data_IF_251288153778
#
_entry.id   IF_251288153778
#
_cell.length_a   1.000
_cell.length_b   1.000
_cell.length_c   1.000
_cell.angle_alpha   90.00
_cell.angle_beta   90.00
_cell.angle_gamma   90.00
#
_symmetry.space_group_name_H-M   'P 1'
#
loop_
_entity.id
_entity.type
_entity.pdbx_description
1 polymer ?
#
# COMPACT_ATOMS: atom_id res chain seq x y z
N UNK A 1 -3.52 17.69 25.19
CA UNK A 1 -4.14 16.89 24.97
C UNK A 1 -2.85 16.62 23.14
N UNK A 2 -2.45 15.58 23.75
CA UNK A 2 -1.18 14.99 22.26
C UNK A 2 -2.16 14.15 21.82
N UNK A 3 -2.33 14.41 20.47
CA UNK A 3 -3.24 13.57 19.59
C UNK A 3 -1.78 12.50 19.19
N UNK A 4 -2.20 11.36 19.98
CA UNK A 4 -1.16 10.00 19.41
C UNK A 4 -2.07 9.90 18.41
N UNK A 5 -1.34 9.49 17.14
CA UNK A 5 -1.50 8.89 16.19
C UNK A 5 -0.72 7.82 16.77
N UNK A 6 -2.22 6.36 16.65
CA UNK A 6 -1.32 4.96 17.23
C UNK A 6 -0.26 4.22 16.16
N UNK A 7 -0.17 5.12 15.25
CA UNK A 7 0.33 4.77 14.03
C UNK A 7 1.38 5.56 13.00
N UNK A 8 2.22 5.58 12.78
CA UNK A 8 2.84 6.61 12.02
C UNK A 8 3.59 5.57 10.71
N UNK A 9 3.59 6.48 9.35
CA UNK A 9 4.16 5.90 8.15
C UNK A 9 5.02 6.90 7.68
N UNK A 10 5.93 6.27 6.96
CA UNK A 10 6.79 7.08 6.01
C UNK A 10 6.27 6.89 4.96
N UNK A 11 7.08 7.96 4.24
CA UNK A 11 6.85 8.37 2.45
C UNK A 11 6.82 7.17 2.17
N UNK A 12 6.48 7.09 1.08
CA UNK A 12 6.29 5.61 -0.07
C UNK A 12 7.49 5.71 -0.59
N UNK A 13 8.15 4.50 -0.20
CA UNK A 13 9.49 4.26 -0.87
C UNK A 13 9.47 3.21 -2.09
N UNK A 14 10.18 3.33 -2.67
CA UNK A 14 10.66 2.47 -4.45
C UNK A 14 10.88 1.13 -4.05
N UNK A 15 10.24 0.06 -4.38
CA UNK A 15 10.59 -1.20 -4.19
C UNK A 15 11.86 -1.35 -5.06
N UNK A 16 11.47 -0.70 -6.62
CA UNK A 16 12.63 -0.75 -7.31
C UNK A 16 14.16 0.16 -7.07
N UNK A 17 13.87 1.03 -6.23
CA UNK A 17 14.93 1.68 -5.22
C UNK A 17 15.94 0.96 -4.46
N UNK A 18 15.17 0.73 -3.94
CA UNK A 18 15.80 -0.57 -2.76
C UNK A 18 16.65 -1.56 -3.28
N UNK A 19 16.12 -2.17 -4.37
CA UNK A 19 16.72 -3.00 -4.88
C UNK A 19 18.19 -2.80 -5.48
N UNK A 20 18.08 -1.95 -5.91
CA UNK A 20 19.49 -1.16 -6.08
C UNK A 20 19.84 -0.36 -5.38
N UNK A 21 19.68 -0.27 -3.97
CA UNK A 21 20.56 -0.06 -2.98
C UNK A 21 20.75 1.52 -3.09
N UNK A 22 19.86 2.30 -3.74
CA UNK A 22 19.59 3.95 -3.46
C UNK A 22 19.68 4.32 -2.21
N UNK A 23 20.83 5.27 -2.03
CA UNK A 23 20.90 6.21 -0.42
C UNK A 23 19.50 6.45 -0.07
N UNK A 24 19.17 7.25 -1.04
CA UNK A 24 17.78 8.29 -0.78
C UNK A 24 16.58 7.24 -0.36
N UNK A 25 16.32 6.15 -0.83
CA UNK A 25 15.58 5.17 -0.67
C UNK A 25 15.38 4.54 0.54
N UNK A 26 17.18 4.34 1.02
CA UNK A 26 16.87 3.66 2.35
C UNK A 26 16.92 5.03 3.54
N UNK A 27 17.16 6.14 3.06
CA UNK A 27 17.54 7.57 3.94
C UNK A 27 15.33 7.58 4.20
N UNK A 28 14.61 7.25 3.47
CA UNK A 28 12.81 7.56 3.28
C UNK A 28 12.66 6.39 4.30
N UNK A 29 13.34 5.07 4.50
CA UNK A 29 12.58 4.11 5.60
C UNK A 29 13.15 4.17 6.76
N UNK A 30 14.18 5.04 7.28
CA UNK A 30 14.32 5.58 8.25
C UNK A 30 13.89 5.76 9.80
N UNK A 31 13.38 5.13 10.14
CA UNK A 31 12.46 5.51 11.44
C UNK A 31 13.03 6.26 12.82
N UNK A 32 12.38 7.38 13.01
CA UNK A 32 12.91 7.49 14.56
C UNK A 32 12.90 6.95 15.65
N UNK A 33 13.86 7.51 16.77
CA UNK A 33 13.71 6.61 17.74
C UNK A 33 12.62 7.11 18.71
N UNK A 34 11.83 5.44 18.81
CA UNK A 34 10.74 5.60 19.38
C UNK A 34 9.18 5.85 18.61
N UNK A 35 9.12 6.16 16.67
CA UNK A 35 8.55 5.86 16.20
C UNK A 35 7.74 4.36 16.26
N UNK A 36 6.86 4.00 17.46
CA UNK A 36 6.11 2.96 17.44
C UNK A 36 4.94 3.38 18.18
N UNK A 37 3.96 2.72 17.75
CA UNK A 37 3.87 1.35 16.61
C UNK A 37 4.29 2.34 14.85
N UNK A 38 4.78 2.04 14.12
CA UNK A 38 5.22 2.15 12.90
C UNK A 38 4.75 1.28 11.56
N UNK A 39 4.90 2.37 10.19
CA UNK A 39 4.48 1.82 9.17
C UNK A 39 5.53 2.20 8.05
N UNK A 40 6.15 1.33 7.59
CA UNK A 40 6.98 1.47 6.22
C UNK A 40 6.09 1.08 4.90
N UNK A 41 5.83 2.11 4.17
CA UNK A 41 4.78 2.51 2.90
C UNK A 41 5.85 1.91 1.53
N UNK A 42 5.90 0.92 1.24
CA UNK A 42 6.98 0.36 -0.16
C UNK A 42 5.65 0.73 -1.45
N UNK A 43 6.43 1.29 -2.43
CA UNK A 43 5.21 0.92 -4.12
C UNK A 43 6.60 0.41 -4.97
N UNK A 44 5.56 -0.30 -6.18
CA UNK A 44 5.81 -1.08 -6.86
C UNK A 44 4.88 -2.33 -7.55
N UNK A 45 5.72 -2.60 -9.05
CA UNK A 45 4.66 -3.86 -9.49
C UNK A 45 5.29 -4.75 -9.72
N UNK A 46 6.82 -4.71 -9.87
CA UNK A 46 7.28 -5.86 -9.87
C UNK A 46 7.52 -6.60 -8.70
N UNK A 47 7.40 -7.96 -8.89
CA UNK A 47 7.03 -9.02 -7.78
C UNK A 47 8.09 -9.38 -7.09
N UNK A 48 9.18 -9.24 -8.09
CA UNK A 48 10.74 -9.69 -7.05
C UNK A 48 11.42 -8.95 -6.01
N UNK A 49 11.18 -7.47 -6.97
CA UNK A 49 11.76 -6.41 -6.12
C UNK A 49 10.61 -6.32 -4.99
N UNK A 50 9.69 -6.36 -5.51
CA UNK A 50 8.52 -6.15 -4.03
C UNK A 50 8.93 -7.17 -2.88
N UNK A 51 9.20 -8.56 -3.11
CA UNK A 51 9.58 -9.12 -1.95
C UNK A 51 10.74 -8.98 -1.20
N UNK A 52 11.79 -8.69 -2.03
CA UNK A 52 13.32 -7.93 -1.96
C UNK A 52 13.20 -6.78 -0.75
N UNK A 53 11.92 -6.02 -1.49
CA UNK A 53 12.52 -4.65 -0.77
C UNK A 53 11.50 -5.02 0.75
N UNK A 54 10.25 -5.61 0.39
CA UNK A 54 9.83 -6.19 2.29
C UNK A 54 10.98 -6.60 3.28
N UNK A 55 11.78 -7.65 2.38
CA UNK A 55 12.42 -8.58 3.42
C UNK A 55 13.81 -7.48 3.98
N UNK A 56 14.54 -5.96 2.77
CA UNK A 56 15.41 -5.62 3.12
C UNK A 56 14.51 -4.64 4.11
N UNK A 57 13.52 -3.61 4.10
CA UNK A 57 12.61 -3.13 4.87
C UNK A 57 12.45 -4.02 6.59
N UNK A 58 12.06 -5.08 6.37
CA UNK A 58 12.07 -5.81 7.56
C UNK A 58 13.50 -6.01 8.49
N UNK A 59 14.78 -5.79 7.26
CA UNK A 59 15.64 -6.35 8.33
C UNK A 59 16.54 -5.20 9.24
N UNK A 60 16.27 -4.22 7.96
CA UNK A 60 17.10 -2.47 8.22
C UNK A 60 16.09 -1.78 8.98
N UNK A 61 14.86 -1.60 8.79
CA UNK A 61 14.33 -0.21 9.12
C UNK A 61 13.05 -1.02 10.48
N UNK A 62 13.16 -2.41 10.21
CA UNK A 62 12.46 -2.86 11.82
C UNK A 62 11.04 -2.39 12.10
N UNK A 63 10.36 -2.10 10.99
CA UNK A 63 9.04 -1.48 11.59
C UNK A 63 7.96 -2.39 12.26
N UNK A 64 6.93 -2.02 12.44
CA UNK A 64 5.36 -2.94 13.33
C UNK A 64 5.04 -3.47 12.22
N UNK A 65 5.02 -2.57 10.69
CA UNK A 65 3.83 -3.53 9.79
C UNK A 65 4.22 -2.82 8.27
N UNK A 66 4.16 -3.17 7.57
CA UNK A 66 5.03 -2.48 6.04
C UNK A 66 3.99 -2.38 5.19
N UNK A 67 3.47 -1.58 4.64
CA UNK A 67 2.37 -1.01 3.88
C UNK A 67 2.61 -0.77 2.42
N UNK A 68 1.58 -1.32 1.62
CA UNK A 68 1.69 -1.27 0.11
C UNK A 68 1.00 -0.12 -0.58
N UNK A 69 1.44 0.36 -1.15
CA UNK A 69 0.82 1.74 -1.62
C UNK A 69 0.04 1.31 -2.89
N UNK A 70 -1.10 1.33 -3.02
CA UNK A 70 -1.87 0.73 -4.25
C UNK A 70 -2.88 1.71 -4.77
N UNK A 71 -2.79 3.27 -4.60
CA UNK A 71 -3.15 4.47 -4.82
C UNK A 71 -3.12 5.82 -5.28
N UNK A 72 -1.49 5.83 -5.16
CA UNK A 72 -0.82 6.78 -5.40
C UNK A 72 -1.35 7.23 -7.12
N UNK A 73 -1.98 8.58 -7.58
CA UNK A 73 -2.37 8.74 -8.53
C UNK A 73 -1.43 9.88 -9.64
N UNK A 74 -0.09 9.98 -9.28
CA UNK A 74 0.86 10.54 -9.88
C UNK A 74 1.26 9.64 -11.21
N UNK A 75 0.94 10.58 -12.52
CA UNK A 75 1.09 9.74 -13.78
C UNK A 75 2.74 9.04 -13.69
N UNK A 76 3.61 9.66 -13.19
CA UNK A 76 4.85 8.93 -13.25
C UNK A 76 4.89 7.52 -12.76
N UNK A 77 4.38 7.20 -11.26
CA UNK A 77 3.85 6.11 -10.83
C UNK A 77 2.49 4.85 -11.49
N UNK A 78 1.37 5.69 -11.64
CA UNK A 78 0.06 5.09 -11.89
C UNK A 78 0.29 4.24 -13.78
N UNK A 79 1.26 5.12 -14.24
CA UNK A 79 1.26 4.90 -15.32
C UNK A 79 2.17 3.75 -15.88
N UNK A 80 3.23 3.64 -15.29
CA UNK A 80 3.90 2.54 -15.04
C UNK A 80 3.65 1.09 -14.40
N UNK A 81 2.08 1.47 -14.38
CA UNK A 81 1.25 -0.03 -13.71
C UNK A 81 1.49 0.16 -11.93
N UNK A 82 2.53 0.98 -11.54
CA UNK A 82 2.60 1.23 -9.94
C UNK A 82 1.77 1.23 -9.23
N UNK A 83 1.30 1.66 -7.88
CA UNK A 83 0.79 2.54 -6.63
C UNK A 83 -0.82 2.58 -7.62
N UNK A 84 -1.81 3.20 -8.08
CA UNK A 84 -3.23 2.83 -8.48
C UNK A 84 -3.17 2.41 -9.51
N UNK A 85 -1.83 2.04 -10.55
CA UNK A 85 -2.35 1.04 -11.97
C UNK A 85 -2.21 0.17 -11.23
N UNK A 86 -2.00 -0.90 -10.42
CA UNK A 86 -2.36 -2.03 -9.85
C UNK A 86 -3.87 -2.08 -9.54
N UNK A 87 -4.65 -1.32 -9.50
CA UNK A 87 -5.79 -1.51 -9.56
C UNK A 87 -6.36 -1.95 -10.78
N UNK A 88 -5.61 -1.95 -12.04
CA UNK A 88 -6.14 -2.13 -13.26
C UNK A 88 -5.88 -3.64 -13.42
N UNK A 89 -5.12 -3.81 -12.93
CA UNK A 89 -4.32 -5.55 -12.83
C UNK A 89 -4.51 -6.23 -11.34
N UNK A 90 -5.62 -6.68 -11.27
CA UNK A 90 -5.80 -6.48 -9.84
C UNK A 90 -4.76 -8.26 -9.57
N UNK A 91 -4.55 -8.98 -10.75
CA UNK A 91 -4.09 -10.15 -10.59
C UNK A 91 -2.53 -9.99 -9.93
N UNK A 92 -2.03 -9.20 -10.65
CA UNK A 92 -0.76 -8.81 -10.43
C UNK A 92 -0.84 -8.08 -8.80
N UNK A 93 -1.65 -7.44 -8.38
CA UNK A 93 -1.82 -6.89 -7.09
C UNK A 93 -1.26 -7.66 -6.21
N UNK A 94 -2.37 -9.33 -6.27
CA UNK A 94 -2.20 -10.27 -5.40
C UNK A 94 -1.25 -10.70 -5.33
N UNK A 95 -0.42 -10.96 -6.53
CA UNK A 95 0.85 -11.65 -6.41
C UNK A 95 2.01 -10.23 -5.65
N UNK A 96 2.02 -9.24 -5.81
CA UNK A 96 2.32 -8.09 -5.02
C UNK A 96 2.35 -8.21 -4.00
N UNK A 97 1.33 -8.66 -3.56
CA UNK A 97 0.75 -8.79 -1.92
C UNK A 97 1.21 -9.92 -1.44
N UNK A 98 1.43 -11.20 -1.73
CA UNK A 98 1.49 -12.39 -1.52
C UNK A 98 3.28 -12.37 -1.52
N UNK A 99 4.07 -11.88 -2.21
CA UNK A 99 5.26 -11.50 -2.46
C UNK A 99 5.77 -10.58 -1.10
N UNK A 100 5.36 -9.30 -1.13
CA UNK A 100 5.18 -8.83 0.46
C UNK A 100 5.22 -9.26 1.74
N UNK A 101 3.95 -10.29 1.70
CA UNK A 101 3.60 -11.08 3.02
C UNK A 101 5.23 -11.69 2.99
N UNK A 102 5.21 -12.40 2.04
CA UNK A 102 6.13 -13.91 2.29
C UNK A 102 8.06 -12.64 2.47
N UNK A 103 8.43 -11.87 1.92
CA UNK A 103 9.30 -10.69 2.68
C UNK A 103 9.14 -10.48 3.92
N UNK A 104 8.06 -9.80 4.38
CA UNK A 104 7.80 -9.21 5.58
C UNK A 104 8.28 -9.99 7.22
N UNK A 105 8.04 -11.23 6.75
CA UNK A 105 8.19 -12.14 7.74
C UNK A 105 6.91 -12.14 8.57
N UNK A 106 7.31 -12.23 9.65
CA UNK A 106 5.97 -12.46 10.53
C UNK A 106 5.22 -10.85 11.27
N UNK A 107 6.15 -9.89 9.96
CA UNK A 107 4.84 -8.23 10.62
C UNK A 107 4.18 -8.35 9.12
N UNK A 108 3.02 -7.78 10.13
CA UNK A 108 2.16 -7.63 9.18
C UNK A 108 1.77 -6.77 8.13
N UNK A 109 1.14 -6.82 6.86
CA UNK A 109 1.12 -6.20 5.58
C UNK A 109 0.08 -5.87 5.78
N UNK A 110 -0.07 -4.15 4.97
CA UNK A 110 -1.46 -3.43 4.60
C UNK A 110 -1.47 -3.16 3.71
N UNK A 111 -2.63 -2.58 2.93
CA UNK A 111 -2.81 -2.20 1.60
C UNK A 111 -3.84 -0.54 1.47
N UNK A 112 -2.83 0.38 1.31
CA UNK A 112 -3.65 1.64 0.71
C UNK A 112 -3.48 1.79 -0.51
N UNK A 113 -5.29 2.32 -1.09
CA UNK A 113 -5.62 1.88 -2.09
C UNK A 113 -6.61 2.76 -2.59
N UNK A 114 -7.45 2.80 -3.77
CA UNK A 114 -8.26 3.79 -3.99
C UNK A 114 -9.85 3.04 -4.38
N UNK A 115 -10.97 3.78 -4.81
CA UNK A 115 -11.87 3.16 -5.56
C UNK A 115 -12.07 2.49 -6.84
N UNK A 116 -11.02 3.15 -7.80
CA UNK A 116 -10.52 2.24 -9.07
C UNK A 116 -9.68 3.39 -9.82
N UNK A 117 -9.63 3.38 -11.08
CA UNK A 117 -8.98 4.13 -12.01
C UNK A 117 -9.58 5.02 -12.16
N UNK A 118 -11.07 5.15 -12.37
CA UNK A 118 -12.05 6.14 -13.55
C UNK A 118 -13.20 5.84 -12.51
N UNK A 119 -13.95 6.81 -12.87
CA UNK A 119 -15.63 6.51 -12.81
C UNK A 119 -16.33 5.30 -13.40
N UNK A 120 -15.96 4.89 -14.51
CA UNK A 120 -16.10 3.59 -15.64
C UNK A 120 -15.81 2.88 -14.77
N UNK A 121 -14.60 2.57 -14.40
CA UNK A 121 -13.58 1.70 -12.98
C UNK A 121 -13.50 1.16 -12.09
N UNK A 122 -14.96 1.31 -11.05
CA UNK A 122 -14.49 1.56 -9.72
C UNK A 122 -14.90 -0.19 -9.70
N UNK A 123 -13.52 -0.80 -9.04
CA UNK A 123 -13.41 -2.52 -8.29
C UNK A 123 -13.07 -2.11 -6.87
N UNK A 124 -13.31 -1.31 -6.16
CA UNK A 124 -12.97 -1.42 -4.66
C UNK A 124 -13.22 -2.50 -3.76
N UNK A 125 -14.69 -2.90 -3.99
CA UNK A 125 -15.23 -3.93 -3.14
C UNK A 125 -14.37 -5.20 -3.36
N UNK A 126 -14.16 -5.68 -4.38
CA UNK A 126 -13.81 -6.97 -5.56
C UNK A 126 -12.26 -6.76 -5.26
N UNK A 127 -11.07 -6.06 -5.01
CA UNK A 127 -9.91 -5.59 -5.16
C UNK A 127 -9.53 -5.82 -3.63
N UNK A 128 -10.54 -5.08 -3.08
CA UNK A 128 -9.95 -5.61 -1.64
C UNK A 128 -10.40 -6.42 -0.47
N UNK A 129 -11.90 -7.55 -1.42
CA UNK A 129 -11.55 -8.83 -1.29
C UNK A 129 -10.75 -9.59 -1.43
N UNK A 130 -9.70 -9.69 -2.79
CA UNK A 130 -8.76 -9.89 -3.41
C UNK A 130 -7.75 -9.87 -2.15
N UNK A 131 -7.47 -8.48 -1.74
CA UNK A 131 -6.04 -8.33 -0.77
C UNK A 131 -6.13 -9.42 0.64
N UNK A 132 -7.72 -9.00 1.04
CA UNK A 132 -7.82 -10.33 2.29
C UNK A 132 -7.48 -11.74 1.80
N UNK A 133 -7.76 -11.99 0.82
CA UNK A 133 -7.58 -13.40 0.45
C UNK A 133 -6.31 -13.59 0.27
N UNK A 134 -5.41 -13.00 -0.73
CA UNK A 134 -3.90 -12.98 -0.12
C UNK A 134 -3.35 -12.76 1.05
N UNK A 135 -4.05 -12.54 2.04
CA UNK A 135 -3.36 -12.70 3.14
C UNK A 135 -2.80 -11.36 3.83
N UNK A 136 -3.78 -10.13 3.40
CA UNK A 136 -2.78 -8.50 3.78
C UNK A 136 -4.30 -8.94 4.90
N UNK A 137 -3.66 -8.30 5.94
CA UNK A 137 -3.94 -7.47 7.65
C UNK A 137 -5.30 -6.71 7.84
N UNK A 138 -5.08 -5.87 6.94
CA UNK A 138 -6.22 -4.72 7.17
C UNK A 138 -5.48 -3.63 5.71
N UNK A 139 -6.70 -3.19 5.27
CA UNK A 139 -6.85 -2.18 3.73
C UNK A 139 -7.24 -0.72 4.15
N UNK A 140 -6.52 0.30 3.72
CA UNK A 140 -7.03 1.60 4.17
C UNK A 140 -7.50 2.15 2.46
N UNK A 141 -8.69 2.86 2.57
CA UNK A 141 -9.63 3.18 1.35
C UNK A 141 -9.62 5.02 1.08
N UNK A 142 -8.83 5.40 0.23
CA UNK A 142 -9.32 6.44 -0.47
C UNK A 142 -10.65 6.63 -1.04
N UNK A 143 -11.66 7.15 -0.28
CA UNK A 143 -13.11 7.28 -0.77
C UNK A 143 -13.18 8.06 -2.29
N UNK A 144 -12.07 8.06 -2.91
CA UNK A 144 -12.22 8.44 -4.58
C UNK A 144 -11.36 7.73 -5.77
N UNK A 145 -11.55 7.68 -7.07
CA UNK A 145 -10.72 7.05 -8.18
C UNK A 145 -9.54 8.03 -7.89
N UNK A 146 -8.43 7.10 -8.57
CA UNK A 146 -7.37 7.40 -9.00
C UNK A 146 -7.64 8.76 -10.00
N UNK A 147 -8.56 8.96 -11.35
CA UNK A 147 -9.03 10.05 -12.06
C UNK A 147 -9.08 11.47 -11.14
N UNK A 148 -10.07 11.00 -9.96
CA UNK A 148 -10.19 11.93 -9.26
C UNK A 148 -8.73 13.23 -8.89
N UNK A 149 -8.55 12.17 -8.26
CA UNK A 149 -7.23 13.11 -7.47
C UNK A 149 -7.21 13.19 -5.96
N UNK A 150 -7.48 14.18 -6.27
CA UNK A 150 -8.24 15.25 -4.94
C UNK A 150 -9.58 15.88 -4.98
N UNK A 151 -10.44 15.96 -5.99
CA UNK A 151 -11.68 16.62 -6.96
C UNK A 151 -12.52 16.04 -6.20
N UNK A 152 -13.61 16.77 -6.00
CA UNK A 152 -14.81 16.82 -5.62
C UNK A 152 -14.60 15.59 -4.21
N UNK A 153 -16.17 15.32 -3.70
CA UNK A 153 -16.24 14.59 -2.28
C UNK A 153 -16.01 13.03 -1.91
N UNK A 154 -15.24 12.55 -0.90
CA UNK A 154 -15.10 11.16 -1.34
C UNK A 154 -16.20 10.60 -0.71
N UNK A 155 -16.34 9.39 -1.55
CA UNK A 155 -17.91 8.55 -1.59
C UNK A 155 -17.88 7.42 -0.67
N UNK A 156 -18.49 7.80 0.29
CA UNK A 156 -18.54 6.92 1.90
C UNK A 156 -19.24 5.81 1.91
N UNK A 157 -20.20 5.53 0.64
CA UNK A 157 -20.67 4.47 0.68
C UNK A 157 -20.33 3.15 -0.11
N UNK A 158 -18.87 3.32 -1.09
CA UNK A 158 -17.88 2.84 -1.48
C UNK A 158 -17.16 2.36 -0.62
N UNK A 159 -16.46 3.28 0.93
CA UNK A 159 -15.97 3.11 1.87
C UNK A 159 -16.79 2.14 2.55
N UNK A 160 -17.96 2.14 2.65
CA UNK A 160 -18.85 1.66 3.59
C UNK A 160 -18.64 -0.04 3.07
N UNK A 161 -19.41 0.09 2.13
CA UNK A 161 -19.69 -1.39 0.64
C UNK A 161 -17.95 -2.31 0.96
N UNK A 162 -16.67 -1.81 1.03
CA UNK A 162 -15.43 -2.06 1.50
C UNK A 162 -15.48 -2.64 2.76
N UNK A 163 -15.83 -1.86 3.79
CA UNK A 163 -15.92 -2.34 5.42
C UNK A 163 -17.10 -3.66 5.42
N UNK A 164 -18.03 -3.51 4.86
CA UNK A 164 -19.14 -4.41 5.01
C UNK A 164 -18.99 -6.28 4.45
N UNK A 165 -18.24 -5.88 3.57
CA UNK A 165 -17.41 -7.34 2.23
C UNK A 165 -16.28 -7.37 2.66
N UNK A 166 -15.33 -7.10 3.50
CA UNK A 166 -13.91 -7.48 4.62
C UNK A 166 -14.25 -8.12 6.41
N UNK A 167 -13.28 -9.16 6.77
CA UNK A 167 -13.70 -9.68 8.14
C UNK A 167 -12.52 -8.58 8.56
N UNK A 168 -11.12 -8.11 7.92
CA UNK A 168 -10.08 -7.29 8.19
C UNK A 168 -10.37 -5.90 8.47
N UNK A 169 -9.95 -5.22 9.43
CA UNK A 169 -10.13 -3.75 9.73
C UNK A 169 -9.97 -2.94 8.06
#
# INVERSE_FOLDING_TARGET
DVCSSDLTYTEMVSAKALCFQDQKALQIMELGEGEHPSAVQIFGSDVDCMARAAEKVARIADPDLIDINMGCPVPKVANSGDGSGLMRTPELAVRVAEAVIRGAGDRPVTVKMRLGWDKGSINCVEFARAMEEAGVSAVAVHGRTRAQQYAGTANWDQIRAVKEALSIP
#
